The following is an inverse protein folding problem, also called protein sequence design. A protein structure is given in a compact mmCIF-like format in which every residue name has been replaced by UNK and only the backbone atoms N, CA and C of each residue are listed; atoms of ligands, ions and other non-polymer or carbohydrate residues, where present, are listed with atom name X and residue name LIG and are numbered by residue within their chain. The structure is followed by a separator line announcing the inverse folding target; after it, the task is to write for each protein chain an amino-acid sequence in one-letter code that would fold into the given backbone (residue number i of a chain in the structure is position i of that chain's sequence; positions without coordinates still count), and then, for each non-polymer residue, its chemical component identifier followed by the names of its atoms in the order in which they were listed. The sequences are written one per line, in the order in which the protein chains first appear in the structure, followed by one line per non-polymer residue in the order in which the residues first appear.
data_IF_935619568972
#
_entry.id   IF_935619568972
#
_cell.length_a   1.000
_cell.length_b   1.000
_cell.length_c   1.000
_cell.angle_alpha   90.00
_cell.angle_beta   90.00
_cell.angle_gamma   90.00
#
_symmetry.space_group_name_H-M   'P 1'
#
loop_
_entity.id
_entity.type
_entity.pdbx_description
1 polymer ?
#
# COMPACT_ATOMS: atom_id res chain seq x y z
N UNK A 1 -27.86 -11.88 -6.69
CA UNK A 1 -27.40 -11.47 -7.76
C UNK A 1 -25.74 -11.82 -8.09
N UNK A 2 -25.17 -11.74 -9.22
CA UNK A 2 -23.47 -12.12 -8.61
C UNK A 2 -23.27 -10.13 -9.07
N UNK A 3 -22.47 -9.53 -8.32
CA UNK A 3 -21.81 -8.27 -8.26
C UNK A 3 -21.53 -8.15 -9.58
N UNK A 4 -21.67 -7.10 -10.24
CA UNK A 4 -21.08 -6.32 -11.37
C UNK A 4 -19.16 -5.96 -11.35
N UNK A 5 -18.91 -5.77 -12.43
CA UNK A 5 -17.46 -5.10 -12.28
C UNK A 5 -17.21 -3.78 -11.80
N UNK A 6 -18.69 -2.75 -11.71
CA UNK A 6 -18.94 -1.94 -11.28
C UNK A 6 -19.14 -1.98 -9.71
N UNK A 7 -19.63 -2.93 -9.23
CA UNK A 7 -19.87 -3.07 -7.73
C UNK A 7 -18.14 -3.48 -7.17
N UNK A 8 -17.68 -4.21 -8.19
CA UNK A 8 -16.47 -4.86 -7.28
C UNK A 8 -15.68 -3.79 -7.43
N UNK A 9 -15.31 -2.67 -8.08
CA UNK A 9 -14.16 -2.05 -8.62
C UNK A 9 -14.62 -1.16 -7.29
N UNK A 10 -16.00 -0.41 -6.86
CA UNK A 10 -16.22 0.40 -5.34
C UNK A 10 -16.07 -0.57 -4.08
N UNK A 11 -16.43 -2.14 -4.21
CA UNK A 11 -15.67 -2.92 -3.20
C UNK A 11 -14.43 -2.81 -3.19
N UNK A 12 -13.77 -2.76 -4.05
CA UNK A 12 -12.10 -2.64 -4.06
C UNK A 12 -11.42 -1.47 -3.32
N UNK A 13 -12.08 -0.16 -3.63
CA UNK A 13 -12.17 0.77 -2.67
C UNK A 13 -12.18 1.22 -1.36
N UNK A 14 -13.84 0.30 -1.29
CA UNK A 14 -13.95 0.49 0.01
C UNK A 14 -13.56 -0.71 1.08
N UNK A 15 -13.32 -1.84 0.24
CA UNK A 15 -12.43 -3.09 0.84
C UNK A 15 -11.04 -2.15 1.63
N UNK A 16 -10.10 -1.65 0.68
CA UNK A 16 -9.15 -1.21 1.24
C UNK A 16 -9.14 -0.24 2.24
N UNK A 17 -10.08 0.64 2.27
CA UNK A 17 -10.64 1.75 3.29
C UNK A 17 -10.88 1.03 4.63
N UNK A 18 -11.71 0.33 4.82
CA UNK A 18 -12.01 -0.64 5.60
C UNK A 18 -11.16 -1.76 6.22
N UNK A 19 -10.43 -2.33 5.34
CA UNK A 19 -8.91 -2.90 5.32
C UNK A 19 -7.93 -2.32 6.38
N UNK A 20 -7.74 -1.35 6.16
CA UNK A 20 -6.77 0.00 6.68
C UNK A 20 -7.39 0.37 7.82
N UNK A 21 -8.85 0.77 8.09
CA UNK A 21 -9.16 1.15 9.13
C UNK A 21 -9.35 0.15 10.56
N UNK A 22 -8.97 -1.19 10.28
CA UNK A 22 -9.32 -2.65 10.95
C UNK A 22 -8.38 -2.94 11.85
N UNK A 23 -7.02 -2.96 10.46
CA UNK A 23 -5.81 -3.05 11.03
C UNK A 23 -5.36 -2.62 11.52
N UNK A 24 -5.19 -0.67 11.52
CA UNK A 24 -4.68 0.60 11.81
C UNK A 24 -4.55 0.14 13.96
N UNK A 25 -5.30 -0.49 14.48
CA UNK A 25 -4.47 -0.54 16.08
C UNK A 25 -3.60 -1.27 16.28
N UNK A 26 -3.31 -2.39 15.54
CA UNK A 26 -2.17 -3.37 15.64
C UNK A 26 -1.37 -3.38 14.56
N UNK A 27 -1.14 -2.50 13.16
CA UNK A 27 0.30 -2.01 13.00
C UNK A 27 1.51 -2.48 13.58
N UNK A 28 2.23 -3.03 12.63
CA UNK A 28 3.55 -2.75 13.11
C UNK A 28 3.90 -3.85 14.44
N UNK A 29 2.96 -4.59 14.52
CA UNK A 29 3.85 -5.56 15.69
C UNK A 29 4.35 -6.90 15.14
N UNK A 30 5.92 -6.73 15.64
CA UNK A 30 6.76 -8.14 14.70
C UNK A 30 6.92 -9.22 15.96
N UNK A 31 7.13 -8.91 17.23
CA UNK A 31 7.15 -10.10 17.96
C UNK A 31 6.05 -10.93 17.73
N UNK A 32 6.04 -12.34 17.77
CA UNK A 32 5.18 -13.30 17.02
C UNK A 32 4.52 -13.36 18.98
N UNK A 33 4.94 -13.61 19.56
CA UNK A 33 4.44 -14.00 21.09
C UNK A 33 3.74 -12.71 21.35
N UNK A 34 3.81 -11.30 21.59
CA UNK A 34 3.40 -9.98 21.37
C UNK A 34 1.97 -10.13 20.62
N UNK A 35 2.27 -10.44 19.70
CA UNK A 35 1.11 -10.95 18.58
C UNK A 35 0.34 -11.32 19.08
N UNK A 36 0.88 -12.73 19.66
CA UNK A 36 -0.40 -13.37 20.17
C UNK A 36 -1.10 -13.62 21.27
N UNK A 37 -0.37 -12.90 22.14
CA UNK A 37 -0.92 -12.40 23.40
C UNK A 37 -1.87 -10.86 23.24
N UNK A 38 -1.96 -10.41 21.87
CA UNK A 38 -2.64 -8.88 21.63
C UNK A 38 -4.35 -9.40 21.33
N UNK A 39 -4.24 -10.77 20.34
CA UNK A 39 -5.07 -11.73 19.40
C UNK A 39 -5.43 -12.53 20.33
N UNK A 40 -4.94 -13.01 21.68
CA UNK A 40 -5.76 -13.74 22.16
C UNK A 40 -7.55 -13.41 23.06
N UNK A 41 -7.58 -11.84 23.40
CA UNK A 41 -8.08 -11.36 23.98
C UNK A 41 -9.63 -11.17 22.72
N UNK A 42 -9.38 -10.79 21.78
CA UNK A 42 -10.16 -10.06 20.35
C UNK A 42 -10.51 -11.78 19.69
N UNK A 43 -9.99 -12.81 19.50
CA UNK A 43 -10.43 -14.08 18.53
C UNK A 43 -12.46 -14.06 19.04
N UNK A 44 -12.44 -14.14 17.91
CA UNK A 44 -12.05 -14.16 16.72
C UNK A 44 -12.78 -12.94 15.51
N UNK A 45 -12.73 -11.73 16.66
CA UNK A 45 -12.75 -10.97 16.11
C UNK A 45 -11.67 -9.59 15.77
N UNK A 46 -10.45 -9.44 15.47
CA UNK A 46 -9.62 -9.09 15.68
C UNK A 46 -9.48 -7.53 14.93
N UNK A 47 -10.47 -7.43 14.18
CA UNK A 47 -10.71 -6.07 13.48
C UNK A 47 -11.04 -5.15 14.38
N UNK A 48 -10.81 -3.65 14.42
CA UNK A 48 -11.15 -2.66 14.92
C UNK A 48 -10.93 -2.30 16.58
N UNK A 49 -9.69 -3.13 17.36
CA UNK A 49 -8.99 -3.23 18.10
C UNK A 49 -9.71 -1.81 19.05
N UNK A 50 -10.66 -1.80 20.28
CA UNK A 50 -10.31 -0.26 20.87
C UNK A 50 -10.00 0.23 21.42
N UNK A 51 -8.83 -0.26 21.95
CA UNK A 51 -7.55 0.30 22.62
C UNK A 51 -6.58 -0.44 21.72
N UNK A 52 -6.06 0.55 21.08
CA UNK A 52 -4.53 0.29 19.81
C UNK A 52 -3.45 -0.15 20.72
N UNK A 53 -2.87 -1.23 20.15
CA UNK A 53 -1.40 -2.07 20.62
C UNK A 53 -0.68 -2.05 20.06
N UNK A 54 -1.01 -0.72 18.67
CA UNK A 54 0.19 -0.37 18.04
C UNK A 54 1.34 1.02 18.20
N UNK A 55 2.75 0.11 18.50
CA UNK A 55 3.93 0.74 19.31
C UNK A 55 4.33 1.90 18.70
N UNK A 56 4.09 2.63 17.69
CA UNK A 56 4.69 3.53 17.05
C UNK A 56 3.57 4.68 16.83
N UNK A 57 2.27 4.96 16.81
CA UNK A 57 1.72 5.66 16.65
C UNK A 57 0.28 5.55 17.29
N UNK A 58 -0.53 6.23 18.09
CA UNK A 58 -2.11 6.28 18.37
C UNK A 58 -2.83 7.31 17.22
N UNK A 59 -4.15 6.60 17.19
CA UNK A 59 -5.31 7.19 16.35
C UNK A 59 -6.26 6.71 16.74
N UNK A 60 -7.12 7.11 16.34
CA UNK A 60 -8.55 6.97 16.76
C UNK A 60 -8.76 5.68 15.87
N UNK A 61 -9.81 4.33 16.86
CA UNK A 61 -9.69 3.23 16.22
C UNK A 61 -11.53 3.41 15.00
N UNK A 62 -10.39 3.00 13.66
CA UNK A 62 -11.38 3.50 12.83
C UNK A 62 -11.35 4.42 11.48
N UNK A 63 -9.86 5.18 12.25
CA UNK A 63 -9.55 6.22 11.73
C UNK A 63 -8.67 5.44 10.05
N UNK A 64 -8.07 6.10 9.55
CA UNK A 64 -6.94 5.83 7.99
C UNK A 64 -5.67 6.14 9.06
N UNK A 65 -4.73 5.06 8.33
CA UNK A 65 -3.39 4.49 8.54
C UNK A 65 -2.42 6.03 7.47
N UNK A 66 -1.80 6.00 7.32
CA UNK A 66 -0.90 6.57 6.16
C UNK A 66 -1.01 6.18 4.68
N UNK A 67 -1.23 5.13 5.18
CA UNK A 67 -2.05 3.99 3.98
C UNK A 67 -2.75 4.39 3.08
N UNK A 68 -4.15 4.37 3.70
CA UNK A 68 -5.42 4.65 3.61
C UNK A 68 -5.37 6.09 3.65
N UNK A 69 -4.75 6.89 4.51
CA UNK A 69 -4.94 8.24 3.73
C UNK A 69 -4.40 8.77 2.10
N UNK A 70 -3.15 7.86 1.81
CA UNK A 70 -2.62 7.96 0.56
C UNK A 70 -3.50 7.74 -0.66
N UNK A 71 -4.27 6.53 -0.05
CA UNK A 71 -5.26 5.79 -1.43
C UNK A 71 -6.35 6.67 -1.23
N UNK A 72 -7.08 7.71 -0.72
CA UNK A 72 -7.32 9.01 -0.44
C UNK A 72 -7.63 9.86 -1.07
N UNK A 73 -6.57 10.58 -0.76
CA UNK A 73 -6.09 11.45 -1.95
C UNK A 73 -5.68 11.26 -3.56
N UNK A 74 -5.23 10.14 -3.33
CA UNK A 74 -5.65 9.20 -5.22
C UNK A 74 -6.68 9.32 -5.77
N UNK A 75 -7.73 9.00 -4.28
CA UNK A 75 -8.88 8.37 -5.39
C UNK A 75 -9.73 9.95 -5.46
N UNK A 76 -9.40 10.72 -4.67
CA UNK A 76 -9.52 12.48 -4.41
C UNK A 76 -9.33 13.24 -5.87
N UNK A 77 -7.64 12.94 -6.52
CA UNK A 77 -7.46 13.29 -7.24
C UNK A 77 -7.64 12.74 -8.54
N UNK A 78 -8.37 11.66 -8.91
CA UNK A 78 -8.82 10.76 -10.13
C UNK A 78 -10.22 11.43 -10.07
N UNK A 79 -10.99 11.38 -8.85
CA UNK A 79 -12.48 11.98 -8.89
C UNK A 79 -12.89 13.35 -9.16
N UNK A 80 -11.50 14.17 -9.60
CA UNK A 80 -11.62 16.01 -9.95
C UNK A 80 -10.77 15.95 -11.35
N UNK A 81 -9.71 15.05 -11.35
CA UNK A 81 -9.33 15.05 -12.89
C UNK A 81 -9.87 14.37 -13.80
N UNK A 82 -10.63 12.82 -13.95
CA UNK A 82 -10.86 12.21 -14.49
C UNK A 82 -9.73 11.38 -15.29
N UNK A 83 -8.69 11.77 -14.95
CA UNK A 83 -7.85 10.77 -15.13
C UNK A 83 -6.48 10.87 -13.78
N UNK A 84 -4.96 9.91 -14.14
CA UNK A 84 -4.01 10.55 -13.41
C UNK A 84 -3.32 11.68 -13.54
N UNK A 85 -3.24 13.04 -13.45
CA UNK A 85 -2.58 13.76 -13.06
C UNK A 85 -1.73 13.97 -12.41
N UNK A 86 -0.62 13.79 -12.47
CA UNK A 86 0.75 13.76 -11.30
C UNK A 86 0.97 15.36 -10.80
N UNK A 87 0.36 16.10 -11.73
CA UNK A 87 0.66 17.54 -10.73
C UNK A 87 0.08 17.87 -9.78
N UNK A 88 -1.33 17.27 -10.24
CA UNK A 88 -2.26 17.36 -8.99
C UNK A 88 -2.44 16.62 -8.12
N UNK A 89 -1.94 15.10 -8.05
CA UNK A 89 -1.61 14.30 -7.40
C UNK A 89 -0.38 14.75 -6.37
N UNK A 90 0.32 15.35 -7.17
CA UNK A 90 1.54 15.54 -6.25
C UNK A 90 1.62 16.81 -5.56
N UNK A 91 0.73 17.88 -5.77
CA UNK A 91 0.04 18.91 -4.70
C UNK A 91 -0.92 18.71 -4.05
N UNK A 92 -1.88 17.72 -4.06
CA UNK A 92 -2.71 17.15 -2.76
C UNK A 92 -2.25 16.56 -2.09
N UNK A 93 -1.21 15.48 -2.37
CA UNK A 93 0.05 15.01 -1.42
C UNK A 93 0.96 15.98 -0.47
N UNK A 94 1.21 17.01 -1.17
CA UNK A 94 2.04 17.63 -0.46
C UNK A 94 1.01 18.81 0.63
N UNK A 95 -0.20 19.22 0.29
CA UNK A 95 -1.09 19.83 0.79
C UNK A 95 -1.96 19.09 2.25
N UNK A 96 -1.55 17.69 1.56
CA UNK A 96 -2.41 16.64 3.34
C UNK A 96 -1.53 16.13 3.81
N UNK A 97 0.09 15.96 3.59
CA UNK A 97 0.96 15.14 4.12
C UNK A 97 1.98 16.22 4.77
N UNK A 98 1.78 17.29 4.09
CA UNK A 98 3.04 18.43 4.49
C UNK A 98 2.62 19.13 6.17
N UNK A 99 3.61 20.73 5.46
CA UNK A 99 3.08 21.27 7.15
C UNK A 99 2.19 21.96 7.17
N UNK A 100 2.15 22.50 8.48
CA UNK A 100 0.59 22.99 9.05
C UNK A 100 -0.67 21.39 9.70
N UNK A 101 -0.35 20.23 8.98
CA UNK A 101 -1.09 19.83 8.90
C UNK A 101 -1.19 18.27 9.85
N UNK A 102 -1.88 17.40 10.09
CA UNK A 102 -2.19 16.91 11.39
C UNK A 102 -0.99 15.78 11.54
N UNK A 103 -0.24 15.55 10.06
CA UNK A 103 1.08 14.70 9.53
C UNK A 103 2.21 15.41 10.51
N UNK A 104 2.10 16.88 10.71
CA UNK A 104 3.25 18.15 10.58
C UNK A 104 4.15 18.07 12.58
N UNK A 105 4.30 16.35 12.77
CA UNK A 105 4.75 16.18 14.19
C UNK A 105 5.79 16.06 14.10
N UNK A 106 7.02 16.54 15.15
CA UNK A 106 8.01 16.40 14.95
C UNK A 106 9.08 14.90 15.03
N UNK A 107 8.11 13.89 15.29
CA UNK A 107 9.17 12.58 14.63
C UNK A 107 8.92 12.55 13.12
N UNK A 108 7.92 12.75 12.64
CA UNK A 108 7.50 13.26 11.16
C UNK A 108 7.75 14.20 10.30
N UNK A 109 8.71 15.07 11.21
CA UNK A 109 9.43 16.41 10.25
C UNK A 109 10.98 14.88 9.22
N UNK A 110 10.75 15.48 8.07
CA UNK A 110 10.65 15.08 6.88
C UNK A 110 12.73 15.77 6.85
N UNK A 111 12.99 16.58 7.99
CA UNK A 111 14.55 16.76 8.04
C UNK A 111 14.70 16.41 9.08
N UNK A 112 14.01 15.79 10.39
CA UNK A 112 14.70 15.34 11.24
C UNK A 112 15.83 14.26 10.87
N UNK A 113 16.70 14.79 11.54
CA UNK A 113 18.26 14.52 11.66
C UNK A 113 18.38 13.15 12.55
N UNK A 114 19.41 12.08 11.50
CA UNK A 114 19.59 11.14 12.36
C UNK A 114 20.61 10.87 13.87
N UNK A 115 20.50 10.24 14.57
CA UNK A 115 20.71 10.44 15.91
C UNK A 115 20.78 11.32 17.00
N UNK A 116 19.76 12.49 16.45
CA UNK A 116 19.30 13.25 17.42
C UNK A 116 18.67 12.35 18.57
N UNK A 117 18.13 12.89 20.05
CA UNK A 117 17.33 12.24 20.67
C UNK A 117 16.43 10.89 20.24
N UNK A 118 16.01 9.94 20.89
CA UNK A 118 14.87 8.84 21.02
C UNK A 118 13.41 9.49 20.56
N UNK A 119 12.90 9.33 19.53
CA UNK A 119 11.22 9.51 19.87
C UNK A 119 10.82 8.79 20.92
N UNK A 120 9.88 9.32 21.91
CA UNK A 120 9.09 8.62 22.85
C UNK A 120 7.88 7.85 22.06
N UNK A 121 7.62 6.99 22.17
CA UNK A 121 6.59 5.92 21.64
C UNK A 121 5.61 5.23 22.07
N UNK A 122 4.32 4.96 21.52
CA UNK A 122 4.24 5.41 20.43
C UNK A 122 3.56 6.70 20.62
N UNK A 123 3.74 7.51 19.53
CA UNK A 123 3.50 8.88 19.19
C UNK A 123 2.18 8.95 19.23
N UNK A 124 1.39 10.46 19.71
CA UNK A 124 -0.20 11.27 19.11
C UNK A 124 -0.34 11.72 18.39
N UNK A 125 -1.08 10.93 17.82
CA UNK A 125 -1.27 11.51 16.03
C UNK A 125 -0.75 10.20 14.86
N UNK A 126 -1.15 10.81 13.43
CA UNK A 126 -0.72 10.16 12.58
C UNK A 126 1.32 9.70 12.47
N UNK A 127 1.21 8.50 11.49
CA UNK A 127 2.86 8.03 11.21
C UNK A 127 2.95 8.90 9.61
N UNK A 128 3.99 9.57 9.68
CA UNK A 128 4.25 9.80 8.47
C UNK A 128 5.50 8.70 7.65
N UNK A 129 4.99 8.32 6.94
CA UNK A 129 6.38 7.05 6.44
C UNK A 129 7.59 7.60 5.69
N UNK A 130 8.68 6.98 5.19
CA UNK A 130 9.84 7.35 4.98
C UNK A 130 9.32 7.88 3.73
N UNK A 131 8.85 6.81 2.26
CA UNK A 131 8.17 7.39 1.43
C UNK A 131 7.81 9.01 1.00
N UNK A 132 6.72 9.16 1.78
CA UNK A 132 6.35 10.70 2.30
C UNK A 132 7.38 11.97 2.66
N UNK A 133 8.34 11.02 3.19
CA UNK A 133 9.06 12.28 4.23
C UNK A 133 10.00 12.32 2.89
N UNK A 134 10.73 11.35 2.16
CA UNK A 134 11.42 11.65 0.85
C UNK A 134 11.08 12.76 -0.03
N UNK A 135 9.55 12.21 -0.19
CA UNK A 135 8.45 12.75 -1.32
C UNK A 135 8.06 14.79 -0.73
N UNK A 136 8.30 14.81 0.31
CA UNK A 136 8.47 16.27 0.73
C UNK A 136 9.58 16.91 0.52
N UNK A 137 10.62 16.14 1.17
CA UNK A 137 11.93 16.94 0.40
C UNK A 137 12.04 17.21 -1.30
N UNK A 138 11.88 16.20 -1.85
CA UNK A 138 12.08 16.32 -2.85
C UNK A 138 11.20 17.34 -3.68
N UNK A 139 9.88 17.68 -3.38
CA UNK A 139 9.44 18.83 -3.62
C UNK A 139 9.66 19.74 -3.33
N UNK A 140 9.85 20.15 -2.35
CA UNK A 140 10.69 21.70 -1.42
C UNK A 140 12.03 21.87 -2.14
N UNK A 141 12.75 20.87 -3.15
CA UNK A 141 13.58 20.73 -3.39
C UNK A 141 13.48 20.98 -5.10
N UNK A 142 12.35 21.18 -5.32
CA UNK A 142 11.87 21.55 -6.95
C UNK A 142 12.06 20.20 -7.95
N UNK A 143 12.06 19.22 -7.34
CA UNK A 143 12.50 17.65 -8.21
C UNK A 143 11.31 17.72 -9.32
N UNK A 144 11.86 17.99 -10.45
CA UNK A 144 10.15 16.94 -11.44
C UNK A 144 9.33 15.49 -11.07
N UNK A 145 10.59 14.33 -10.50
CA UNK A 145 10.18 13.37 -9.92
C UNK A 145 10.33 13.38 -8.72
N UNK A 146 9.07 13.55 -8.02
CA UNK A 146 9.48 13.39 -6.29
C UNK A 146 9.54 12.21 -5.86
N UNK A 147 9.46 11.06 -6.19
CA UNK A 147 9.24 9.75 -5.59
C UNK A 147 10.63 9.62 -4.70
N UNK A 148 10.53 9.15 -3.86
CA UNK A 148 11.42 8.40 -3.49
C UNK A 148 12.17 7.19 -4.22
N UNK A 149 13.64 7.14 -4.35
CA UNK A 149 14.00 6.15 -4.93
C UNK A 149 14.83 4.91 -3.98
N UNK A 150 15.37 4.95 -2.86
CA UNK A 150 15.40 4.30 -2.08
C UNK A 150 13.97 3.26 -0.97
N UNK A 151 13.48 3.80 -1.26
CA UNK A 151 11.93 3.50 -0.23
C UNK A 151 11.64 2.29 -0.90
N UNK A 152 11.22 1.03 -0.62
CA UNK A 152 11.20 -0.08 -1.45
C UNK A 152 9.80 -1.32 -0.79
N UNK A 153 9.11 -0.27 0.28
CA UNK A 153 8.49 -0.95 0.85
C UNK A 153 6.98 -0.60 0.09
N UNK A 154 5.90 -1.51 0.92
CA UNK A 154 4.28 -1.65 0.24
C UNK A 154 3.45 -1.15 -0.12
N UNK A 155 3.78 0.72 -0.21
CA UNK A 155 3.10 2.13 -0.30
C UNK A 155 1.60 1.90 -1.41
N UNK A 156 3.05 1.39 -2.55
CA UNK A 156 1.96 1.42 -3.91
C UNK A 156 0.95 0.43 -3.19
N UNK A 157 0.95 -0.64 -3.13
CA UNK A 157 0.04 -1.76 -3.21
C UNK A 157 -0.85 -1.68 -2.54
N UNK A 158 -0.80 -0.79 -1.19
CA UNK A 158 -1.79 -0.26 -0.13
C UNK A 158 -2.95 1.00 -0.61
N UNK A 159 -2.33 1.91 -1.90
CA UNK A 159 -3.23 2.45 -2.33
C UNK A 159 -3.45 2.44 -3.99
N UNK A 160 -3.28 1.07 -4.51
CA UNK A 160 -3.77 1.04 -5.70
C UNK A 160 -5.23 1.01 -6.15
N UNK A 161 -6.08 0.23 -5.24
CA UNK A 161 -7.47 0.17 -5.68
C UNK A 161 -8.09 1.33 -6.41
N UNK A 162 -8.11 2.67 -6.27
CA UNK A 162 -9.02 3.91 -6.85
C UNK A 162 -8.33 3.88 -8.20
N UNK A 163 -7.12 3.98 -8.70
CA UNK A 163 -6.53 3.84 -9.75
C UNK A 163 -6.82 2.42 -10.68
N UNK A 164 -6.75 1.49 -10.14
CA UNK A 164 -7.13 0.34 -11.04
C UNK A 164 -9.05 0.31 -10.86
N UNK A 165 -9.44 0.86 -10.21
CA UNK A 165 -10.80 0.70 -9.79
C UNK A 165 -11.44 1.56 -11.31
N UNK A 166 -10.97 2.35 -11.88
CA UNK A 166 -11.01 3.37 -12.73
C UNK A 166 -10.60 3.19 -14.07
N UNK A 167 -9.51 2.57 -13.91
CA UNK A 167 -9.46 2.01 -15.13
C UNK A 167 -8.84 0.84 -15.98
N UNK A 168 -9.98 0.01 -14.77
CA UNK A 168 -9.66 -1.66 -15.06
C UNK A 168 -10.48 -1.85 -16.75
N UNK A 169 -9.60 -3.05 -17.26
CA UNK A 169 -9.85 -3.57 -18.63
C UNK A 169 -9.46 -2.46 -19.98
N UNK A 170 -8.94 -1.66 -19.16
CA UNK A 170 -8.11 -0.03 -20.63
C UNK A 170 -6.64 -0.51 -20.50
N UNK A 171 -6.32 -0.60 -22.13
CA UNK A 171 -5.15 -0.52 -22.30
C UNK A 171 -4.02 -0.23 -21.32
N UNK A 172 -4.13 0.90 -20.98
CA UNK A 172 -3.94 2.31 -20.63
C UNK A 172 -3.85 1.59 -18.65
N UNK A 173 -4.32 0.91 -18.20
CA UNK A 173 -4.20 1.07 -16.61
C UNK A 173 -3.14 0.55 -15.99
N UNK A 174 -1.73 0.15 -16.67
CA UNK A 174 -0.82 -0.39 -15.88
C UNK A 174 0.09 0.72 -15.68
N UNK A 175 0.29 1.54 -17.10
CA UNK A 175 0.93 2.75 -16.90
C UNK A 175 0.41 3.66 -15.57
N UNK A 176 -0.80 4.00 -16.11
CA UNK A 176 -1.91 4.95 -15.01
C UNK A 176 -1.20 4.47 -13.33
N UNK A 177 -1.36 3.37 -13.25
CA UNK A 177 -0.72 2.74 -11.97
C UNK A 177 0.62 3.01 -11.65
N UNK A 178 1.72 2.95 -12.37
CA UNK A 178 2.99 2.99 -12.52
C UNK A 178 3.29 4.76 -11.92
N UNK A 179 2.42 5.61 -13.14
CA UNK A 179 2.71 6.80 -12.69
C UNK A 179 2.61 7.45 -11.37
N UNK A 180 0.98 6.75 -11.35
CA UNK A 180 0.36 7.16 -9.44
C UNK A 180 1.37 6.93 -8.70
N UNK A 181 2.08 5.68 -8.88
CA UNK A 181 3.01 4.90 -7.53
C UNK A 181 4.64 6.05 -7.20
N UNK A 182 4.86 6.41 -8.56
CA UNK A 182 6.28 7.29 -8.96
C UNK A 182 6.44 8.49 -8.76
N UNK A 183 4.66 8.91 -8.11
CA UNK A 183 5.00 9.95 -7.30
C UNK A 183 5.13 9.87 -5.90
N UNK A 184 5.08 9.51 -4.90
CA UNK A 184 5.73 9.14 -4.02
C UNK A 184 6.83 7.82 -3.79
N UNK A 185 6.99 6.84 -4.45
CA UNK A 185 8.16 5.91 -4.82
C UNK A 185 8.47 5.42 -6.30
N UNK A 186 9.47 6.32 -6.02
CA UNK A 186 10.60 5.55 -7.45
C UNK A 186 11.09 5.32 -7.00
N UNK A 187 10.54 4.06 -6.84
CA UNK A 187 11.47 2.57 -7.12
C UNK A 187 11.46 1.14 -7.86
N UNK A 188 12.28 0.67 -8.47
CA UNK A 188 11.99 -0.70 -9.24
C UNK A 188 10.82 -1.66 -9.19
N UNK A 189 11.47 -2.16 -7.30
CA UNK A 189 11.19 -3.03 -6.82
C UNK A 189 9.76 -2.86 -6.46
N UNK A 190 9.23 -1.36 -6.09
CA UNK A 190 7.71 -1.41 -5.69
C UNK A 190 7.35 -1.09 -6.87
N UNK A 191 7.53 -0.63 -7.84
CA UNK A 191 6.64 -0.78 -9.22
C UNK A 191 6.46 -2.00 -9.92
N UNK A 192 7.29 -2.83 -9.73
CA UNK A 192 6.90 -3.82 -10.37
C UNK A 192 6.33 -4.92 -9.22
N UNK A 193 5.98 -5.17 -7.87
CA UNK A 193 5.36 -5.94 -7.08
C UNK A 193 4.08 -4.87 -6.66
N UNK A 194 3.84 -3.55 -7.05
CA UNK A 194 3.01 -2.72 -7.25
C UNK A 194 1.90 -2.87 -8.71
N UNK A 195 2.72 -2.92 -9.95
CA UNK A 195 2.11 -3.49 -11.10
C UNK A 195 1.24 -4.91 -11.25
N UNK A 196 2.24 -6.12 -10.78
CA UNK A 196 1.72 -7.72 -10.56
C UNK A 196 0.35 -7.12 -9.74
N UNK A 197 0.15 -6.78 -8.33
CA UNK A 197 -0.54 -6.28 -7.52
C UNK A 197 -1.86 -5.57 -8.30
N UNK A 198 -1.76 -4.79 -9.17
CA UNK A 198 -2.55 -4.11 -10.24
C UNK A 198 -3.39 -5.25 -10.68
N UNK A 199 -2.36 -6.21 -11.83
CA UNK A 199 -3.11 -7.21 -12.37
C UNK A 199 -4.32 -8.44 -11.43
N UNK A 200 -3.53 -8.63 -10.22
CA UNK A 200 -4.35 -9.35 -9.28
C UNK A 200 -5.77 -8.46 -9.38
N UNK A 201 -5.57 -7.03 -8.80
CA UNK A 201 -7.23 -6.42 -8.66
C UNK A 201 -7.80 -6.46 -9.56
N UNK A 202 -7.19 -6.04 -10.84
CA UNK A 202 -7.98 -5.81 -12.04
C UNK A 202 -8.83 -7.02 -12.28
N UNK A 203 -8.15 -8.00 -12.32
CA UNK A 203 -8.84 -9.66 -12.56
C UNK A 203 -9.66 -9.90 -11.65
N UNK A 204 -9.86 -9.54 -10.41
CA UNK A 204 -10.91 -9.88 -9.57
C UNK A 204 -12.21 -8.69 -9.67
N UNK A 205 -11.73 -6.95 -10.24
CA UNK A 205 -12.95 -6.51 -10.54
C UNK A 205 -13.20 -6.95 -11.65
N UNK A 206 -12.52 -7.45 -13.05
CA UNK A 206 -13.31 -7.91 -13.91
C UNK A 206 -14.15 -9.00 -14.18
N UNK A 207 -13.88 -9.83 -13.08
CA UNK A 207 -14.35 -11.47 -13.39
C UNK A 207 -14.94 -11.91 -12.08
N UNK A 208 -14.57 -11.66 -11.17
CA UNK A 208 -14.86 -11.34 -9.49
C UNK A 208 -14.05 -12.57 -8.79
N UNK A 209 -13.98 -13.24 -8.18
CA UNK A 209 -13.11 -14.57 -7.59
C UNK A 209 -12.59 -15.38 -8.23
N UNK A 210 -11.52 -16.04 -8.56
CA UNK A 210 -11.09 -16.78 -9.56
C UNK A 210 -9.88 -17.52 -8.45
N UNK A 211 -9.88 -19.14 -8.67
CA UNK A 211 -8.93 -19.64 -7.79
C UNK A 211 -7.68 -19.54 -8.79
N UNK A 212 -7.65 -19.73 -10.14
CA UNK A 212 -6.34 -19.60 -10.79
C UNK A 212 -5.71 -18.67 -11.13
N UNK A 213 -6.13 -17.18 -10.31
CA UNK A 213 -5.35 -16.00 -10.37
C UNK A 213 -3.85 -15.95 -10.05
N UNK A 214 -3.29 -16.64 -9.72
CA UNK A 214 -2.19 -16.38 -9.34
C UNK A 214 -1.29 -17.15 -10.62
N UNK A 215 -1.98 -18.68 -11.47
CA UNK A 215 -1.85 -19.06 -12.64
C UNK A 215 -1.89 -17.90 -13.95
N UNK A 216 -3.21 -17.08 -13.89
CA UNK A 216 -3.72 -15.88 -15.12
C UNK A 216 -2.45 -15.04 -14.87
N UNK A 217 -2.22 -13.97 -13.73
CA UNK A 217 -1.01 -13.28 -13.34
C UNK A 217 0.47 -13.55 -13.80
N UNK A 218 0.73 -15.11 -13.34
CA UNK A 218 2.06 -15.56 -14.02
C UNK A 218 2.09 -15.58 -15.55
N UNK A 219 1.26 -16.29 -16.54
CA UNK A 219 1.38 -16.23 -17.69
C UNK A 219 1.26 -14.77 -18.02
N UNK A 220 0.28 -13.94 -17.57
CA UNK A 220 0.90 -12.33 -17.90
C UNK A 220 2.15 -11.44 -17.91
N UNK A 221 2.59 -11.92 -16.63
CA UNK A 221 4.35 -11.55 -16.38
C UNK A 221 4.93 -12.24 -17.15
N UNK A 222 4.93 -14.11 -17.64
CA UNK A 222 5.81 -14.10 -18.49
C UNK A 222 5.75 -14.04 -20.06
N UNK A 223 4.55 -13.49 -20.62
CA UNK A 223 4.12 -13.35 -21.97
C UNK A 223 5.30 -11.95 -22.54
N UNK A 224 5.79 -12.44 -23.78
CA UNK A 224 7.12 -11.65 -24.09
C UNK A 224 6.51 -10.32 -24.94
N UNK A 225 5.33 -10.40 -25.21
CA UNK A 225 4.85 -8.81 -25.33
C UNK A 225 3.63 -8.11 -24.31
N UNK A 226 4.00 -8.39 -23.06
CA UNK A 226 2.96 -7.73 -21.92
C UNK A 226 3.52 -6.44 -22.10
N UNK A 227 2.26 -5.94 -21.16
CA UNK A 227 2.51 -4.35 -21.29
C UNK A 227 2.89 -4.11 -20.02
N UNK A 228 3.69 -2.78 -19.99
CA UNK A 228 4.55 -2.43 -18.96
C UNK A 228 5.17 -3.68 -18.34
N UNK A 229 6.70 -4.31 -19.14
CA UNK A 229 7.32 -4.75 -18.50
C UNK A 229 8.67 -3.86 -17.60
N UNK A 230 8.80 -4.96 -16.56
CA UNK A 230 9.61 -4.19 -15.80
C UNK A 230 10.57 -5.56 -15.42
N UNK A 231 11.88 -4.90 -15.31
CA UNK A 231 13.22 -5.38 -15.26
C UNK A 231 12.91 -6.49 -13.83
N UNK A 232 12.35 -6.04 -13.02
CA UNK A 232 12.56 -7.41 -12.11
C UNK A 232 10.67 -8.02 -12.33
N UNK A 233 10.62 -8.20 -13.01
CA UNK A 233 9.36 -9.05 -13.51
C UNK A 233 9.51 -10.39 -13.52
N UNK A 234 10.63 -11.16 -13.47
CA UNK A 234 11.22 -12.91 -13.45
C UNK A 234 11.61 -12.95 -11.56
N UNK A 235 11.48 -11.48 -10.85
CA UNK A 235 12.03 -12.08 -9.42
C UNK A 235 10.04 -12.42 -8.94
N UNK A 236 9.82 -11.30 -9.36
CA UNK A 236 8.51 -11.36 -8.65
C UNK A 236 7.63 -12.38 -9.34
N UNK A 237 7.51 -13.66 -10.51
CA UNK A 237 6.93 -14.52 -10.66
C UNK A 237 7.42 -15.49 -9.82
N UNK A 238 8.87 -15.70 -9.62
CA UNK A 238 9.05 -16.16 -8.50
C UNK A 238 8.93 -16.24 -7.56
N UNK A 239 8.80 -15.06 -6.55
CA UNK A 239 7.81 -15.07 -5.57
C UNK A 239 6.47 -15.34 -5.58
N UNK A 240 5.47 -15.09 -6.75
CA UNK A 240 4.33 -15.48 -6.99
C UNK A 240 4.43 -17.48 -6.84
N UNK A 241 5.29 -17.71 -7.54
CA UNK A 241 5.39 -19.61 -7.53
C UNK A 241 5.67 -20.00 -6.11
N UNK A 242 6.41 -18.86 -4.90
CA UNK A 242 6.84 -19.76 -3.23
C UNK A 242 5.44 -19.60 -3.18
N UNK A 243 4.41 -18.43 -3.32
CA UNK A 243 3.14 -18.01 -2.75
C UNK A 243 2.61 -19.51 -3.12
N UNK A 244 2.43 -19.88 -4.46
CA UNK A 244 1.42 -21.13 -4.99
C UNK A 244 1.92 -22.61 -4.04
N UNK A 245 3.50 -22.80 -3.93
CA UNK A 245 3.81 -23.73 -3.20
C UNK A 245 3.76 -23.72 -1.86
N UNK A 246 3.05 -22.34 -1.12
CA UNK A 246 3.05 -22.37 0.55
C UNK A 246 1.26 -22.51 0.50
N UNK A 247 0.19 -22.49 -0.31
CA UNK A 247 -1.14 -22.27 -0.51
C UNK A 247 -1.33 -23.16 0.71
N UNK A 248 -1.30 -24.34 1.10
CA UNK A 248 -1.50 -25.54 1.88
C UNK A 248 -1.03 -24.98 3.58
N UNK A 249 -0.22 -24.57 3.45
CA UNK A 249 0.45 -24.18 4.87
C UNK A 249 -0.04 -23.45 5.64
N UNK A 250 -0.22 -23.52 7.08
CA UNK A 250 -0.91 -22.40 7.63
C UNK A 250 0.45 -21.13 8.35
N UNK A 251 0.28 -20.27 9.02
CA UNK A 251 0.91 -19.13 8.52
C UNK A 251 2.05 -19.08 10.25
N UNK A 252 1.33 -20.30 11.21
CA UNK A 252 2.38 -20.67 11.97
C UNK A 252 3.39 -21.84 11.61
N UNK A 253 3.42 -22.05 10.33
CA UNK A 253 4.11 -23.00 9.89
C UNK A 253 4.78 -22.19 8.97
N UNK A 254 4.65 -21.33 8.19
CA UNK A 254 5.62 -20.61 7.59
C UNK A 254 6.58 -19.51 7.77
N UNK A 255 5.59 -18.86 9.31
CA UNK A 255 6.35 -17.65 9.50
C UNK A 255 8.26 -17.79 9.86
N UNK A 256 8.29 -18.60 10.67
CA UNK A 256 9.62 -19.13 11.23
C UNK A 256 10.39 -19.94 10.30
N UNK A 257 10.11 -20.34 9.08
CA UNK A 257 10.78 -20.99 7.64
C UNK A 257 11.08 -19.71 6.69
N UNK A 258 9.94 -18.93 6.55
CA UNK A 258 9.88 -18.06 5.62
C UNK A 258 10.75 -16.66 6.19
N UNK A 259 10.62 -15.84 6.99
CA UNK A 259 10.54 -14.93 7.72
C UNK A 259 11.84 -14.93 8.67
N UNK A 260 12.90 -15.57 8.64
CA UNK A 260 14.11 -15.66 9.62
C UNK A 260 14.14 -14.02 9.98
N UNK A 261 13.68 -13.90 11.58
CA UNK A 261 14.23 -12.96 12.16
C UNK A 261 15.71 -12.39 11.91
N UNK A 262 15.66 -11.49 11.17
CA UNK A 262 17.20 -10.76 11.35
C UNK A 262 17.51 -9.39 11.63
#
# INVERSE_FOLDING_TARGET
MASSAADRAIGAIIGAAVADAAAQPMHWIYNPDRLNEVLSDLEPRPEFRPLSANPFYRRTTGEQTCYGDQAYVLLESLSQCGDVDVKDLTRRFYEFFGPGTLYDLPVNDPYRKKGGPKAILPIDGPWRNASLKAFLRNVDAGKEEPGCDVDCQIDGVTKLAPVVAMFAGRPEMLEKVESATRVTQNNDMCVAVTLAAARFLELFVLKGPDPDALDAVVAQLSNPNRKNPQDLDRAVIAHIGQVKENLAKASHQLIPAVFTNT
#
